data_IF_992156023338
#
_entry.id   IF_992156023338
#
_cell.length_a   1.000
_cell.length_b   1.000
_cell.length_c   1.000
_cell.angle_alpha   90.00
_cell.angle_beta   90.00
_cell.angle_gamma   90.00
#
_symmetry.space_group_name_H-M   'P 1'
#
loop_
_entity.id
_entity.type
_entity.pdbx_description
1 polymer ?
#
# COMPACT_ATOMS: atom_id res chain seq x y z
N UNK A 1 1.70 -23.18 -19.47
CA UNK A 1 1.89 -21.78 -18.75
C UNK A 1 2.05 -22.16 -17.34
N UNK A 2 3.17 -21.43 -16.75
CA UNK A 2 3.76 -21.87 -15.78
C UNK A 2 2.84 -20.46 -14.74
N UNK A 3 1.90 -20.70 -13.96
CA UNK A 3 1.76 -20.12 -12.74
C UNK A 3 3.08 -19.82 -12.16
N UNK A 4 3.30 -18.45 -12.14
CA UNK A 4 4.46 -17.71 -11.33
C UNK A 4 4.21 -18.11 -9.90
N UNK A 5 5.33 -19.16 -9.45
CA UNK A 5 4.85 -19.75 -7.96
C UNK A 5 6.01 -18.49 -7.38
N UNK A 6 6.26 -17.37 -7.99
CA UNK A 6 7.08 -16.14 -6.83
C UNK A 6 6.34 -15.35 -5.83
N UNK A 7 6.70 -14.96 -4.54
CA UNK A 7 6.09 -14.41 -4.20
C UNK A 7 6.93 -13.04 -4.32
N UNK A 8 6.16 -11.99 -4.86
CA UNK A 8 6.29 -10.52 -5.11
C UNK A 8 6.13 -9.59 -3.36
N UNK A 9 7.54 -9.01 -3.41
CA UNK A 9 7.52 -8.30 -2.53
C UNK A 9 8.02 -6.65 -2.67
N UNK A 10 7.12 -5.51 -2.40
CA UNK A 10 7.75 -3.86 -3.09
C UNK A 10 7.37 -3.30 -1.52
N UNK A 11 8.90 -2.44 -1.92
CA UNK A 11 8.62 -1.24 -0.57
C UNK A 11 8.57 -0.14 -1.36
N UNK A 12 8.09 0.75 -1.20
CA UNK A 12 8.21 2.18 -1.86
C UNK A 12 8.15 3.58 -0.32
N UNK A 13 8.86 4.26 -0.14
CA UNK A 13 8.88 5.04 0.45
C UNK A 13 8.73 6.46 0.39
N UNK A 14 7.47 7.10 0.95
CA UNK A 14 7.23 8.79 0.61
C UNK A 14 7.63 10.08 1.91
N UNK A 15 8.60 10.54 1.55
CA UNK A 15 8.85 11.54 2.43
C UNK A 15 8.86 13.16 2.23
N UNK A 16 9.27 14.09 3.15
CA UNK A 16 9.40 15.42 3.05
C UNK A 16 8.61 16.23 2.53
N UNK A 17 8.57 16.90 1.11
CA UNK A 17 7.62 17.81 0.57
C UNK A 17 6.94 17.26 -0.60
N UNK A 18 6.48 16.51 -0.68
CA UNK A 18 6.25 15.13 -1.71
C UNK A 18 4.70 14.66 -1.80
N UNK A 19 4.88 14.78 -3.51
CA UNK A 19 3.28 14.52 -3.64
C UNK A 19 3.27 13.19 -4.50
N UNK A 20 2.73 12.13 -4.32
CA UNK A 20 3.06 10.60 -5.31
C UNK A 20 1.65 10.36 -5.23
N UNK A 21 2.02 8.75 -6.08
CA UNK A 21 0.63 7.99 -6.68
C UNK A 21 1.41 6.70 -6.90
N UNK A 22 1.06 5.74 -5.91
CA UNK A 22 1.85 4.49 -6.09
C UNK A 22 0.43 3.33 -6.49
N UNK A 23 0.69 2.73 -7.78
CA UNK A 23 0.07 1.60 -7.93
C UNK A 23 0.49 0.50 -7.76
N UNK A 24 0.37 -0.34 -6.96
CA UNK A 24 0.79 -1.98 -6.25
C UNK A 24 -0.70 -2.48 -7.78
N UNK A 25 -0.19 -3.48 -8.32
CA UNK A 25 -0.78 -4.64 -9.09
C UNK A 25 -0.01 -6.08 -8.83
N UNK A 26 -0.70 -7.24 -8.61
CA UNK A 26 0.15 -8.13 -9.03
C UNK A 26 -1.00 -9.51 -8.72
N UNK A 27 -0.58 -10.93 -9.81
CA UNK A 27 -1.52 -11.63 -9.82
C UNK A 27 -0.66 -13.31 -8.96
N UNK A 28 -0.03 -12.83 -8.08
CA UNK A 28 1.19 -13.93 -7.42
C UNK A 28 1.26 -13.21 -5.90
N UNK A 29 0.90 -14.17 -5.21
CA UNK A 29 1.31 -14.07 -3.30
C UNK A 29 2.26 -12.93 -3.21
N UNK A 30 1.55 -11.83 -2.38
CA UNK A 30 2.85 -10.86 -2.08
C UNK A 30 2.60 -10.38 -1.07
N UNK A 31 3.67 -9.10 -0.73
CA UNK A 31 3.37 -8.23 0.30
C UNK A 31 3.87 -6.62 -0.17
N UNK A 32 3.18 -5.71 0.46
CA UNK A 32 3.61 -4.04 -0.01
C UNK A 32 3.38 -3.71 1.11
N UNK A 33 4.68 -2.39 1.35
CA UNK A 33 4.86 -1.72 2.28
C UNK A 33 5.52 -0.43 1.87
N UNK A 34 4.30 0.35 2.23
CA UNK A 34 4.34 2.43 1.80
C UNK A 34 4.30 2.89 3.66
N UNK A 35 6.05 3.62 3.33
CA UNK A 35 5.79 3.77 4.60
C UNK A 35 5.81 5.82 4.02
N UNK A 36 4.94 6.48 4.53
CA UNK A 36 4.63 7.57 4.62
C UNK A 36 4.93 8.76 5.63
N UNK A 37 6.12 9.59 5.08
CA UNK A 37 6.14 10.68 6.32
C UNK A 37 6.86 11.82 5.57
N UNK A 38 6.55 13.33 6.89
CA UNK A 38 6.82 14.58 6.52
C UNK A 38 5.62 15.62 6.54
N UNK A 39 5.57 16.74 5.52
CA UNK A 39 4.74 17.07 4.80
C UNK A 39 3.85 16.50 3.49
N UNK A 40 3.79 15.61 3.59
CA UNK A 40 3.70 14.34 1.96
C UNK A 40 1.68 14.41 1.85
N UNK A 41 1.32 14.17 0.76
CA UNK A 41 0.24 13.79 -0.02
C UNK A 41 0.54 13.01 -0.61
N UNK A 42 -0.02 11.35 -0.60
CA UNK A 42 0.25 10.01 -1.31
C UNK A 42 -1.07 9.64 -1.52
N UNK A 43 -1.77 9.04 -2.80
CA UNK A 43 -2.82 8.27 -3.03
C UNK A 43 -1.71 6.69 -3.71
N UNK A 44 -2.59 5.97 -3.06
CA UNK A 44 -2.41 4.64 -3.05
C UNK A 44 -3.33 3.70 -3.28
N UNK A 45 -2.78 2.77 -4.42
CA UNK A 45 -3.78 1.71 -4.73
C UNK A 45 -3.22 0.13 -4.83
N UNK A 46 -3.48 -0.90 -4.03
CA UNK A 46 -3.23 -2.13 -4.12
C UNK A 46 -4.48 -2.78 -4.65
N UNK A 47 -4.23 -3.47 -5.35
CA UNK A 47 -5.08 -4.69 -6.54
C UNK A 47 -4.38 -5.89 -6.49
N UNK A 48 -4.72 -6.74 -6.01
CA UNK A 48 -4.52 -8.25 -6.21
C UNK A 48 -5.13 -9.53 -6.45
N UNK A 49 -4.99 -10.10 -7.60
CA UNK A 49 -5.89 -11.39 -7.62
C UNK A 49 -5.90 -12.53 -6.66
N UNK A 50 -4.46 -12.10 -6.08
CA UNK A 50 -4.04 -13.17 -5.57
C UNK A 50 -4.03 -13.06 -3.81
N UNK A 51 -3.98 -13.70 -2.74
CA UNK A 51 -3.60 -13.52 -1.30
C UNK A 51 -2.48 -12.59 -1.06
N UNK A 52 -2.81 -11.24 -0.30
CA UNK A 52 -1.69 -10.05 -0.44
C UNK A 52 -1.89 -9.74 1.03
N UNK A 53 -0.85 -8.89 1.79
CA UNK A 53 -0.70 -8.25 2.30
C UNK A 53 0.37 -6.78 2.39
N UNK A 54 -0.79 -5.68 2.37
CA UNK A 54 -0.35 -4.23 2.18
C UNK A 54 -0.55 -4.07 2.98
N UNK A 55 0.56 -3.08 3.81
CA UNK A 55 0.84 -2.07 5.33
C UNK A 55 1.03 -1.12 4.57
N UNK A 56 0.79 0.09 4.99
CA UNK A 56 0.74 1.45 4.82
C UNK A 56 0.80 2.13 6.40
N UNK A 57 2.06 2.84 6.68
CA UNK A 57 2.50 3.46 7.95
C UNK A 57 2.73 5.23 7.51
N UNK A 58 1.72 6.20 8.15
CA UNK A 58 1.89 7.40 7.88
C UNK A 58 2.28 8.13 9.16
N UNK A 59 3.13 8.87 8.81
CA UNK A 59 3.87 10.05 10.10
C UNK A 59 3.68 10.92 9.75
N UNK A 60 4.09 12.05 10.75
CA UNK A 60 4.23 13.64 10.29
C UNK A 60 3.13 14.49 10.01
N UNK A 61 2.84 15.49 8.89
CA UNK A 61 2.11 16.12 8.72
C UNK A 61 1.94 15.35 7.28
N UNK A 62 0.96 14.35 6.96
CA UNK A 62 0.69 13.76 5.84
C UNK A 62 -0.48 13.43 5.70
N UNK A 63 -0.82 13.20 4.11
CA UNK A 63 -1.94 13.05 4.13
C UNK A 63 -2.25 11.58 3.34
N UNK A 64 -2.67 10.87 3.21
CA UNK A 64 -3.02 9.51 2.29
C UNK A 64 -4.22 9.57 2.17
N UNK A 65 -5.06 8.56 0.81
CA UNK A 65 -5.27 8.08 0.36
C UNK A 65 -5.38 6.43 0.08
N UNK A 66 -5.99 5.75 0.47
CA UNK A 66 -5.44 4.46 0.44
C UNK A 66 -6.76 3.58 -0.07
N UNK A 67 -6.47 2.83 -1.40
CA UNK A 67 -7.74 2.00 -2.01
C UNK A 67 -7.06 0.79 -1.82
N UNK A 68 -7.77 -0.11 -1.15
CA UNK A 68 -7.34 -1.84 -1.81
C UNK A 68 -8.41 -2.67 -2.00
N UNK A 69 -8.03 -3.33 -3.40
CA UNK A 69 -9.23 -3.85 -3.94
C UNK A 69 -8.61 -5.73 -3.90
N UNK A 70 -9.19 -6.71 -4.06
CA UNK A 70 -9.05 -7.85 -4.54
C UNK A 70 -9.85 -8.40 -4.94
N UNK A 71 -9.58 -9.64 -5.93
CA UNK A 71 -10.39 -10.53 -6.56
C UNK A 71 -10.03 -12.34 -5.66
N UNK A 72 -9.19 -12.10 -4.71
CA UNK A 72 -8.59 -13.32 -4.33
C UNK A 72 -9.19 -13.97 -3.64
N UNK A 73 -9.15 -15.03 -3.66
CA UNK A 73 -10.16 -16.73 -2.62
C UNK A 73 -9.34 -16.76 -1.35
N UNK A 74 -8.36 -15.69 -1.25
CA UNK A 74 -7.42 -16.23 -0.21
C UNK A 74 -8.20 -14.89 0.70
N UNK A 75 -7.12 -14.89 2.26
CA UNK A 75 -7.51 -13.99 2.94
C UNK A 75 -6.50 -12.98 2.97
N UNK A 76 -6.80 -11.25 2.74
CA UNK A 76 -5.94 -10.46 2.22
C UNK A 76 -5.59 -9.63 3.89
N UNK A 77 -4.52 -9.39 4.21
CA UNK A 77 -3.98 -9.25 5.19
C UNK A 77 -3.35 -7.53 5.42
N UNK A 78 -4.30 -6.57 5.34
CA UNK A 78 -4.01 -5.03 4.98
C UNK A 78 -4.43 -4.17 5.94
N UNK A 79 -3.22 -3.27 5.99
CA UNK A 79 -2.94 -2.36 7.53
C UNK A 79 -2.68 -1.09 6.96
N UNK A 80 -3.21 -0.02 7.94
CA UNK A 80 -2.76 1.18 7.88
C UNK A 80 -2.42 1.76 9.19
N UNK A 81 -1.50 2.36 9.53
CA UNK A 81 -0.57 2.77 11.07
C UNK A 81 -0.48 4.19 11.00
N UNK A 82 -1.61 5.09 11.58
CA UNK A 82 -1.24 6.20 11.83
C UNK A 82 -0.51 6.76 12.92
N UNK A 83 0.48 8.02 12.66
CA UNK A 83 1.21 8.22 13.62
C UNK A 83 1.36 10.07 14.22
N UNK A 84 1.32 10.86 14.97
CA UNK A 84 1.44 12.16 14.50
C UNK A 84 0.26 12.78 14.00
N UNK A 85 0.31 14.08 13.58
CA UNK A 85 -1.03 14.95 12.92
C UNK A 85 -1.15 14.48 11.44
N UNK A 86 -1.16 13.14 11.18
CA UNK A 86 -1.59 12.64 9.93
C UNK A 86 -3.16 12.13 9.67
N UNK A 87 -3.59 12.01 8.56
CA UNK A 87 -4.95 12.02 7.95
C UNK A 87 -5.11 10.97 6.53
N UNK A 88 -5.45 9.99 6.74
CA UNK A 88 -5.39 9.06 5.81
C UNK A 88 -7.45 8.99 5.48
N UNK A 89 -7.46 9.24 4.48
CA UNK A 89 -9.00 8.00 3.66
C UNK A 89 -8.58 6.86 2.93
N UNK A 90 -9.75 6.00 2.87
CA UNK A 90 -10.33 4.83 3.13
C UNK A 90 -11.10 4.54 1.44
N UNK A 91 -10.57 4.08 0.57
CA UNK A 91 -11.59 4.29 -0.85
C UNK A 91 -11.84 2.37 -1.43
#
# INVERSE_FOLDING_TARGET
>A
SSDATGANTNATTISGYATATIHFSSDVTGSNTTPISGNSTATIHFSSDATSSNTTTISGNSTATNRFTSDATGANADSTTISGYSYTIFM
#
